data_IF_305001953235
#
_entry.id   IF_305001953235
#
_cell.length_a   1.000
_cell.length_b   1.000
_cell.length_c   1.000
_cell.angle_alpha   90.00
_cell.angle_beta   90.00
_cell.angle_gamma   90.00
#
_symmetry.space_group_name_H-M   'P 1'
#
loop_
_entity.id
_entity.type
_entity.pdbx_description
1 polymer ?
#
# COMPACT_ATOMS: atom_id res chain seq x y z
N UNK A 1 53.80 -21.57 17.71
CA UNK A 1 53.45 -20.35 17.99
C UNK A 1 53.16 -19.22 16.38
N UNK A 2 52.04 -19.14 16.43
CA UNK A 2 51.71 -18.35 15.23
C UNK A 2 50.28 -17.43 15.77
N UNK A 3 50.77 -16.24 16.30
CA UNK A 3 49.73 -15.01 16.73
C UNK A 3 49.07 -14.63 15.51
N UNK A 4 48.18 -14.91 15.00
CA UNK A 4 47.47 -14.26 14.22
C UNK A 4 46.19 -13.16 15.53
N UNK A 5 46.65 -11.82 15.22
CA UNK A 5 45.35 -10.84 15.69
C UNK A 5 44.81 -10.72 14.78
N UNK A 6 43.47 -10.26 15.96
CA UNK A 6 42.59 -9.96 14.35
C UNK A 6 42.32 -8.44 13.56
N UNK A 7 42.23 -8.52 12.52
CA UNK A 7 41.73 -6.93 12.16
C UNK A 7 40.78 -6.21 13.22
N UNK A 8 40.73 -5.29 13.24
CA UNK A 8 39.77 -4.46 14.31
C UNK A 8 38.72 -3.74 12.76
N UNK A 9 38.09 -4.14 12.23
CA UNK A 9 36.98 -3.26 11.16
C UNK A 9 36.95 -2.48 12.34
N UNK A 10 37.07 -1.24 12.01
CA UNK A 10 36.55 -0.04 12.50
C UNK A 10 35.20 0.00 11.84
N UNK A 11 33.48 0.37 12.49
CA UNK A 11 32.40 0.14 11.93
C UNK A 11 32.46 1.41 11.85
N UNK A 12 32.59 1.84 10.32
CA UNK A 12 31.85 3.57 10.16
C UNK A 12 30.70 3.37 10.80
N UNK A 13 30.13 4.82 11.48
CA UNK A 13 28.73 4.41 11.49
C UNK A 13 28.31 5.13 10.58
N UNK A 14 27.04 4.33 10.24
CA UNK A 14 26.11 4.84 8.63
C UNK A 14 25.41 5.98 9.21
N UNK A 15 25.46 7.09 8.86
CA UNK A 15 24.97 8.41 9.81
C UNK A 15 24.02 8.52 8.45
N UNK A 16 22.66 7.80 9.10
CA UNK A 16 20.87 8.37 8.65
C UNK A 16 21.09 9.81 8.65
N UNK A 17 21.22 10.39 7.52
CA UNK A 17 21.08 12.03 7.46
C UNK A 17 19.55 11.63 7.51
N UNK A 18 18.72 11.83 8.19
CA UNK A 18 17.23 11.78 8.89
C UNK A 18 17.37 12.99 9.90
N UNK A 19 17.45 14.13 9.91
CA UNK A 19 17.45 15.49 10.79
C UNK A 19 18.07 16.76 9.94
N UNK A 20 17.60 17.07 8.96
CA UNK A 20 17.70 18.46 8.29
C UNK A 20 16.68 19.17 9.51
N UNK A 21 17.62 19.53 10.70
CA UNK A 21 17.14 20.69 11.28
C UNK A 21 17.20 22.06 10.12
N UNK A 22 15.89 22.88 10.21
CA UNK A 22 15.63 23.77 9.31
C UNK A 22 16.95 24.79 9.99
N UNK A 23 17.45 25.32 9.33
CA UNK A 23 18.39 26.30 9.30
C UNK A 23 17.84 27.64 9.65
N UNK A 24 17.75 28.17 11.38
CA UNK A 24 17.29 29.12 11.18
C UNK A 24 18.20 30.22 11.52
N UNK A 25 18.87 30.52 9.52
CA UNK A 25 19.66 31.21 9.12
C UNK A 25 18.48 32.54 9.12
N UNK A 26 18.58 33.97 9.20
CA UNK A 26 17.78 34.98 8.95
C UNK A 26 17.53 34.54 7.61
N UNK A 27 16.33 34.75 7.30
CA UNK A 27 16.15 34.19 5.56
C UNK A 27 16.72 35.66 4.58
N UNK A 28 16.81 35.48 3.73
CA UNK A 28 17.70 36.56 2.70
C UNK A 28 15.88 37.70 2.66
N UNK A 29 14.71 37.37 3.03
CA UNK A 29 13.82 38.09 2.99
C UNK A 29 13.49 38.77 4.15
N UNK A 30 14.34 38.43 5.24
CA UNK A 30 13.95 38.73 6.53
C UNK A 30 15.50 39.85 6.84
N UNK A 31 16.19 39.69 6.11
CA UNK A 31 17.40 41.00 6.09
C UNK A 31 16.64 41.86 5.37
N UNK A 32 16.08 41.98 4.33
CA UNK A 32 15.38 43.10 3.72
C UNK A 32 14.37 43.82 4.36
N UNK A 33 13.41 42.79 5.06
CA UNK A 33 12.64 43.38 5.57
C UNK A 33 13.05 44.09 6.75
N UNK A 34 14.11 43.59 7.39
CA UNK A 34 14.49 45.02 8.27
C UNK A 34 15.42 45.82 7.86
N UNK A 35 15.62 46.07 6.44
CA UNK A 35 16.50 47.32 5.79
C UNK A 35 15.42 48.04 5.33
N UNK A 36 14.69 47.51 4.72
CA UNK A 36 13.21 48.52 4.64
C UNK A 36 12.37 49.31 5.80
N UNK A 37 12.57 48.51 7.08
CA UNK A 37 12.11 48.93 8.53
C UNK A 37 12.72 49.93 8.99
N UNK A 38 13.96 49.57 8.96
CA UNK A 38 15.07 50.98 9.10
C UNK A 38 15.28 51.48 8.50
N UNK A 39 14.99 51.69 6.87
CA UNK A 39 15.32 53.19 6.23
C UNK A 39 13.95 53.69 6.25
N UNK A 40 12.71 52.81 6.84
CA UNK A 40 11.34 53.76 7.22
C UNK A 40 11.54 54.57 8.12
N UNK A 41 12.00 54.10 9.10
CA UNK A 41 12.54 54.76 10.48
C UNK A 41 13.21 55.68 10.57
N UNK A 42 14.27 55.90 9.37
CA UNK A 42 14.97 56.68 9.36
C UNK A 42 14.34 58.03 8.88
N UNK A 43 13.38 57.80 7.65
CA UNK A 43 12.65 58.73 6.63
C UNK A 43 11.34 59.35 7.50
N UNK A 44 10.88 59.01 8.85
CA UNK A 44 10.27 59.05 9.85
C UNK A 44 10.96 60.09 10.78
N UNK A 45 12.01 59.69 11.08
CA UNK A 45 13.13 60.56 11.67
C UNK A 45 13.78 62.06 11.56
N UNK A 46 13.80 62.07 9.79
CA UNK A 46 14.23 63.08 8.85
C UNK A 46 13.03 63.87 9.01
N UNK A 47 11.45 63.03 8.69
CA UNK A 47 10.87 64.33 8.97
C UNK A 47 10.23 65.10 10.23
N UNK A 48 10.28 64.24 10.80
CA UNK A 48 10.58 64.72 12.77
C UNK A 48 11.08 66.07 12.61
N UNK A 49 12.50 65.78 12.66
CA UNK A 49 13.74 66.76 13.12
C UNK A 49 13.80 67.40 11.74
N UNK A 50 13.51 67.79 10.18
CA UNK A 50 14.01 68.28 9.36
C UNK A 50 13.02 69.23 8.96
N UNK A 51 11.99 68.67 9.00
CA UNK A 51 10.53 68.96 8.09
C UNK A 51 9.29 69.42 8.71
N UNK A 52 9.48 69.15 10.24
CA UNK A 52 7.96 69.42 11.15
C UNK A 52 8.03 70.63 11.42
N UNK A 53 7.21 71.67 10.93
CA UNK A 53 6.96 72.73 11.53
C UNK A 53 6.27 73.00 12.89
N UNK A 54 6.71 74.04 13.60
CA UNK A 54 6.18 74.37 14.85
C UNK A 54 4.43 74.70 14.66
N UNK A 55 3.20 73.78 14.20
CA UNK A 55 2.17 74.27 14.84
C UNK A 55 1.71 73.11 15.92
N UNK A 56 0.66 73.56 16.60
CA UNK A 56 0.20 72.90 17.81
C UNK A 56 -0.63 71.46 16.88
N UNK A 57 0.13 70.33 17.63
CA UNK A 57 -0.40 69.01 17.06
C UNK A 57 -2.21 69.02 17.83
N UNK A 58 -2.59 69.30 16.60
CA UNK A 58 -4.69 68.63 16.68
C UNK A 58 -4.27 67.48 16.79
N UNK A 59 -5.36 66.88 17.98
CA UNK A 59 -5.43 65.21 17.84
C UNK A 59 -5.68 64.55 16.56
N UNK A 60 -6.20 65.06 15.26
CA UNK A 60 -6.03 64.94 14.10
C UNK A 60 -5.24 64.47 13.32
N UNK A 61 -4.03 65.40 13.37
CA UNK A 61 -2.96 65.28 12.81
C UNK A 61 -1.76 64.38 13.24
N UNK A 62 -2.26 64.04 14.73
CA UNK A 62 -1.15 63.15 15.75
C UNK A 62 -2.06 61.31 14.86
N UNK A 63 -3.46 61.46 14.56
CA UNK A 63 -3.93 59.93 13.75
C UNK A 63 -3.32 59.64 12.69
N UNK A 64 -3.58 61.13 11.85
CA UNK A 64 -2.51 61.05 10.20
C UNK A 64 -1.58 60.82 10.38
N UNK A 65 -0.52 61.25 11.25
CA UNK A 65 0.67 61.13 11.19
C UNK A 65 1.22 59.16 11.80
N UNK A 66 0.49 59.22 12.93
CA UNK A 66 0.35 57.51 13.06
C UNK A 66 0.05 56.51 11.42
N UNK A 67 -0.76 56.60 10.89
CA UNK A 67 -1.34 55.77 10.22
C UNK A 67 -0.57 56.17 8.91
N UNK A 68 0.37 57.23 8.37
CA UNK A 68 1.23 57.11 7.50
C UNK A 68 2.52 56.54 7.83
N UNK A 69 2.98 56.10 9.35
CA UNK A 69 4.05 55.59 9.63
C UNK A 69 3.46 53.98 9.78
N UNK A 70 2.09 53.78 10.23
CA UNK A 70 2.53 52.01 10.20
C UNK A 70 1.30 51.24 9.07
N UNK A 71 0.99 52.31 7.87
CA UNK A 71 0.62 51.78 6.91
C UNK A 71 1.58 51.04 5.86
N UNK A 72 2.91 51.06 5.74
CA UNK A 72 3.56 50.91 4.96
C UNK A 72 4.56 49.63 5.71
N UNK A 73 4.31 49.56 6.76
CA UNK A 73 4.83 48.85 7.54
C UNK A 73 4.21 47.03 7.46
N UNK A 74 3.14 47.78 7.63
CA UNK A 74 1.72 46.45 7.71
C UNK A 74 2.00 46.11 6.17
N UNK A 75 2.71 47.65 5.19
CA UNK A 75 2.74 46.70 3.48
C UNK A 75 4.02 45.82 3.04
N UNK A 76 4.84 46.23 4.05
CA UNK A 76 5.96 45.79 3.72
C UNK A 76 6.09 44.17 4.74
N UNK A 77 5.11 44.01 5.50
CA UNK A 77 5.16 42.74 6.50
C UNK A 77 4.42 41.95 5.68
N UNK A 78 3.38 42.43 4.69
CA UNK A 78 2.21 41.29 4.45
C UNK A 78 3.10 41.18 2.91
N UNK A 79 3.89 41.69 2.54
CA UNK A 79 4.81 41.50 1.44
C UNK A 79 6.08 40.31 1.62
N UNK A 80 6.41 40.52 2.90
CA UNK A 80 7.39 39.54 3.03
C UNK A 80 6.70 37.83 3.45
N UNK A 81 5.19 38.13 4.11
CA UNK A 81 4.76 36.17 4.29
C UNK A 81 4.18 35.73 2.72
N UNK A 82 3.89 36.45 1.82
CA UNK A 82 3.69 36.24 0.54
C UNK A 82 4.96 35.65 0.07
N UNK A 83 5.88 36.58 0.10
CA UNK A 83 7.32 35.96 -1.02
C UNK A 83 7.80 34.51 0.29
N UNK A 84 7.42 34.28 1.56
CA UNK A 84 7.78 32.89 2.33
C UNK A 84 7.04 31.52 1.88
N UNK A 85 5.53 32.05 1.82
CA UNK A 85 4.67 30.94 0.93
C UNK A 85 5.76 30.63 -0.38
N UNK A 86 5.32 31.90 -1.44
CA UNK A 86 6.24 31.31 -2.81
C UNK A 86 7.29 30.71 -2.66
N UNK A 87 7.88 30.51 -1.90
CA UNK A 87 9.83 29.92 -1.76
C UNK A 87 9.69 28.71 -1.46
N UNK A 88 8.77 28.10 -0.43
CA UNK A 88 8.27 26.79 0.05
C UNK A 88 7.56 26.01 -1.32
N UNK A 89 6.64 26.48 -1.89
CA UNK A 89 6.52 26.05 -3.37
C UNK A 89 7.24 26.06 -4.03
N UNK A 90 8.43 26.44 -4.32
CA UNK A 90 8.98 27.02 -5.57
C UNK A 90 10.76 25.22 -5.21
N UNK A 91 10.96 25.28 -4.15
CA UNK A 91 12.17 24.36 -3.87
C UNK A 91 11.19 22.68 -4.19
N UNK A 92 9.47 22.37 -3.68
CA UNK A 92 8.82 21.55 -4.06
C UNK A 92 8.83 21.62 -6.04
N UNK A 93 8.53 22.58 -6.41
CA UNK A 93 8.37 22.39 -7.72
C UNK A 93 9.70 21.81 -8.61
N UNK A 94 10.72 22.23 -8.17
CA UNK A 94 12.36 22.34 -8.54
C UNK A 94 12.57 20.68 -8.59
N UNK A 95 12.32 20.11 -7.12
CA UNK A 95 12.63 18.83 -7.28
C UNK A 95 11.41 17.83 -7.87
N UNK A 96 10.33 18.28 -7.91
CA UNK A 96 9.16 17.40 -9.08
C UNK A 96 9.93 17.45 -10.49
N UNK A 97 10.78 18.55 -10.86
CA UNK A 97 11.08 18.89 -11.53
C UNK A 97 11.93 17.49 -12.16
N UNK A 98 12.84 17.71 -11.16
CA UNK A 98 14.35 16.80 -11.97
C UNK A 98 13.71 14.97 -11.39
N UNK A 99 12.81 15.13 -10.78
CA UNK A 99 11.88 13.65 -10.94
C UNK A 99 11.58 13.62 -12.03
N UNK A 100 10.93 14.35 -12.90
CA UNK A 100 10.51 14.05 -14.07
C UNK A 100 11.43 14.24 -15.12
N UNK A 101 12.62 14.94 -15.43
CA UNK A 101 13.47 14.85 -16.38
C UNK A 101 14.23 13.52 -16.20
N UNK A 102 14.17 12.75 -14.87
CA UNK A 102 15.19 11.61 -14.69
C UNK A 102 14.75 10.79 -15.13
N UNK A 103 12.52 10.36 -15.13
CA UNK A 103 12.07 9.92 -15.64
C UNK A 103 12.00 10.05 -16.79
N UNK A 104 11.92 10.94 -18.18
CA UNK A 104 12.11 11.18 -19.41
C UNK A 104 13.58 10.86 -19.72
N UNK A 105 15.34 10.77 -19.26
CA UNK A 105 15.72 10.33 -19.39
C UNK A 105 16.08 8.69 -19.32
N UNK A 106 15.27 8.09 -18.29
CA UNK A 106 15.25 6.59 -18.59
C UNK A 106 14.56 6.01 -19.68
N UNK A 107 13.47 6.91 -19.68
CA UNK A 107 12.43 6.28 -21.06
C UNK A 107 13.12 6.32 -21.99
N UNK A 108 14.12 7.30 -22.66
CA UNK A 108 14.68 8.18 -23.79
C UNK A 108 16.10 6.83 -23.95
N UNK A 109 16.97 6.18 -22.84
CA UNK A 109 17.88 5.66 -22.71
C UNK A 109 17.16 4.20 -22.57
N UNK A 110 16.49 4.05 -22.37
CA UNK A 110 15.34 2.41 -22.53
C UNK A 110 15.12 2.43 -24.10
N UNK A 111 14.56 3.95 -24.35
CA UNK A 111 14.01 3.61 -26.23
C UNK A 111 14.87 3.64 -27.22
N UNK A 112 16.57 4.30 -26.83
CA UNK A 112 17.93 4.11 -27.48
C UNK A 112 18.17 2.71 -27.64
N UNK A 113 18.02 2.28 -26.23
CA UNK A 113 18.63 0.71 -25.76
C UNK A 113 17.78 -0.35 -27.08
N UNK A 114 16.42 0.14 -26.70
CA UNK A 114 15.63 -0.42 -27.62
C UNK A 114 15.52 -0.36 -28.97
N UNK A 115 16.24 0.41 -29.84
CA UNK A 115 16.10 0.78 -31.09
C UNK A 115 17.64 0.47 -31.59
N UNK A 116 18.82 -0.24 -31.35
CA UNK A 116 20.12 -0.16 -31.40
C UNK A 116 20.26 -1.68 -31.55
N UNK A 117 20.22 -2.89 -32.31
CA UNK A 117 21.11 -3.95 -32.22
C UNK A 117 21.20 -4.85 -31.79
N UNK A 118 19.91 -5.18 -30.11
CA UNK A 118 19.49 -6.40 -29.45
C UNK A 118 19.12 -7.81 -30.04
N UNK A 119 19.20 -7.88 -31.30
CA UNK A 119 18.62 -9.00 -32.12
C UNK A 119 19.76 -10.09 -32.17
N UNK A 120 21.17 -9.91 -32.42
CA UNK A 120 22.02 -11.35 -32.21
C UNK A 120 22.75 -11.40 -31.31
N UNK A 121 22.62 -10.73 -30.02
CA UNK A 121 23.38 -11.39 -29.13
C UNK A 121 22.48 -12.21 -27.91
N UNK A 122 21.10 -11.42 -28.25
CA UNK A 122 20.38 -12.37 -26.99
C UNK A 122 19.76 -13.78 -27.66
N UNK A 123 19.50 -13.51 -29.02
CA UNK A 123 19.58 -15.14 -29.73
C UNK A 123 20.51 -16.48 -29.64
N UNK A 124 21.83 -15.42 -30.01
CA UNK A 124 23.22 -16.57 -29.69
C UNK A 124 23.31 -16.92 -27.84
N UNK A 125 22.96 -16.32 -26.93
CA UNK A 125 22.80 -16.73 -25.72
C UNK A 125 21.76 -17.28 -25.42
N UNK A 126 20.60 -17.42 -25.62
CA UNK A 126 19.26 -18.21 -26.16
C UNK A 126 19.49 -19.59 -26.73
N UNK A 127 20.57 -19.76 -27.82
CA UNK A 127 20.60 -21.01 -27.76
C UNK A 127 21.57 -21.69 -27.40
N UNK A 128 22.34 -21.13 -26.90
CA UNK A 128 23.41 -21.39 -25.54
C UNK A 128 22.92 -22.09 -25.05
N UNK A 129 21.58 -21.03 -24.12
CA UNK A 129 20.78 -21.59 -22.84
C UNK A 129 19.74 -23.23 -23.24
N UNK A 130 19.41 -22.89 -24.54
CA UNK A 130 18.52 -23.82 -24.71
C UNK A 130 19.23 -25.50 -25.38
N UNK A 131 20.34 -25.33 -25.43
CA UNK A 131 21.36 -26.66 -25.72
C UNK A 131 21.93 -27.17 -23.87
N UNK A 132 22.50 -25.71 -23.13
CA UNK A 132 22.60 -26.42 -21.60
C UNK A 132 21.55 -27.35 -21.14
N UNK A 133 20.02 -26.17 -21.47
CA UNK A 133 18.80 -26.61 -20.61
C UNK A 133 18.72 -28.11 -21.36
N UNK A 134 19.08 -29.19 -22.27
CA UNK A 134 18.50 -29.86 -22.79
C UNK A 134 19.42 -30.69 -22.49
N UNK A 135 20.77 -30.57 -22.29
CA UNK A 135 21.94 -31.66 -21.65
C UNK A 135 21.11 -31.94 -20.19
N UNK A 136 21.09 -30.77 -19.82
CA UNK A 136 20.65 -30.73 -18.09
C UNK A 136 18.86 -31.23 -18.16
N UNK A 137 18.11 -31.70 -19.09
CA UNK A 137 16.61 -32.05 -19.04
C UNK A 137 17.18 -33.50 -19.29
N UNK A 138 18.36 -34.48 -20.08
CA UNK A 138 18.98 -35.54 -20.33
C UNK A 138 19.13 -35.88 -19.33
N UNK A 139 20.20 -35.15 -18.74
CA UNK A 139 20.36 -36.27 -17.20
C UNK A 139 19.30 -36.25 -16.23
N UNK A 140 18.82 -34.86 -16.01
CA UNK A 140 17.70 -35.06 -14.76
C UNK A 140 16.22 -36.01 -15.62
N UNK A 141 16.18 -36.21 -16.61
CA UNK A 141 15.02 -37.59 -17.01
C UNK A 141 15.61 -38.82 -16.53
N UNK A 142 16.98 -39.35 -16.45
CA UNK A 142 17.48 -40.22 -16.62
C UNK A 142 17.56 -40.37 -14.62
N UNK A 143 18.14 -39.42 -13.91
CA UNK A 143 17.93 -39.83 -12.70
C UNK A 143 15.94 -39.53 -12.24
N UNK A 144 15.41 -38.84 -12.45
CA UNK A 144 13.94 -38.96 -12.17
C UNK A 144 12.95 -40.21 -12.32
N UNK A 145 13.86 -41.20 -13.17
CA UNK A 145 12.80 -42.36 -13.39
C UNK A 145 13.07 -43.29 -12.32
N UNK A 146 13.98 -43.18 -11.58
CA UNK A 146 14.52 -44.06 -10.14
C UNK A 146 14.03 -43.55 -8.70
N UNK A 147 13.37 -42.55 -8.61
CA UNK A 147 12.93 -42.00 -7.31
C UNK A 147 11.24 -41.36 -7.49
N UNK A 148 10.50 -42.34 -7.92
CA UNK A 148 8.98 -42.53 -7.57
C UNK A 148 8.93 -43.34 -6.44
N UNK A 149 9.43 -42.99 -5.30
CA UNK A 149 9.15 -43.98 -4.09
C UNK A 149 8.07 -42.92 -3.24
N UNK A 150 6.92 -43.87 -3.87
CA UNK A 150 5.62 -43.72 -3.01
C UNK A 150 5.67 -42.59 -1.48
N UNK A 151 5.50 -41.44 -1.81
CA UNK A 151 4.99 -40.37 -0.76
C UNK A 151 3.44 -40.53 -0.95
N UNK A 152 3.11 -40.97 -0.15
CA UNK A 152 1.15 -40.84 0.17
C UNK A 152 0.84 -39.59 0.54
N UNK A 153 0.14 -38.90 -1.05
CA UNK A 153 -0.94 -38.08 -0.71
C UNK A 153 -2.05 -38.55 -0.12
N UNK A 154 -2.03 -37.89 1.05
CA UNK A 154 -3.08 -37.77 2.07
C UNK A 154 -4.75 -37.41 1.44
N UNK A 155 -6.25 -37.61 1.29
CA UNK A 155 -6.85 -37.27 0.42
C UNK A 155 -7.37 -35.72 0.89
N UNK A 156 -7.02 -34.64 -0.11
CA UNK A 156 -6.58 -33.27 -0.08
C UNK A 156 -8.19 -33.02 -0.29
N UNK A 157 -9.56 -32.50 0.99
CA UNK A 157 -10.54 -31.70 0.77
C UNK A 157 -10.87 -30.66 -0.05
N UNK A 158 -11.70 -30.30 -0.51
CA UNK A 158 -11.92 -29.23 -1.83
C UNK A 158 -12.14 -28.32 -0.92
N UNK A 159 -11.64 -27.23 -1.52
CA UNK A 159 -11.76 -25.82 0.17
C UNK A 159 -13.52 -25.39 -0.47
N UNK A 160 -14.10 -25.43 -1.47
CA UNK A 160 -14.93 -24.73 -2.38
C UNK A 160 -16.15 -25.75 -2.88
N UNK A 161 -17.42 -26.17 -2.03
CA UNK A 161 -18.25 -27.12 -2.19
C UNK A 161 -18.84 -26.34 -3.91
N UNK A 162 -18.88 -27.63 -4.74
CA UNK A 162 -19.60 -27.35 -5.69
C UNK A 162 -20.82 -27.98 -5.47
N UNK A 163 -22.39 -27.32 -5.70
CA UNK A 163 -23.15 -27.47 -5.74
C UNK A 163 -23.52 -29.01 -6.88
N UNK A 164 -23.88 -29.94 -5.99
CA UNK A 164 -24.19 -31.31 -6.67
C UNK A 164 -24.49 -31.43 -8.04
N UNK A 165 -23.76 -31.46 -9.27
CA UNK A 165 -24.70 -32.31 -10.39
C UNK A 165 -25.56 -33.79 -9.29
N UNK A 166 -26.08 -33.85 -8.96
CA UNK A 166 -27.53 -34.82 -9.05
C UNK A 166 -27.77 -35.27 -10.26
N UNK A 167 -27.15 -36.95 -10.07
CA UNK A 167 -27.18 -37.62 -10.90
C UNK A 167 -28.04 -38.49 -11.70
N UNK A 168 -28.80 -37.39 -12.22
CA UNK A 168 -29.88 -37.85 -12.96
C UNK A 168 -29.83 -37.26 -14.72
N UNK A 169 -29.00 -38.24 -15.38
CA UNK A 169 -29.39 -38.79 -17.02
C UNK A 169 -29.59 -37.51 -17.64
N UNK A 170 -28.55 -36.78 -18.01
CA UNK A 170 -28.41 -36.08 -19.04
C UNK A 170 -26.96 -36.18 -19.69
N UNK A 171 -27.32 -36.68 -21.30
CA UNK A 171 -26.36 -37.01 -21.93
C UNK A 171 -25.19 -36.34 -22.49
N UNK A 172 -23.98 -36.31 -21.95
CA UNK A 172 -22.83 -35.69 -22.10
C UNK A 172 -22.53 -34.97 -23.06
N UNK A 173 -23.33 -33.71 -23.77
CA UNK A 173 -22.54 -33.17 -24.48
C UNK A 173 -20.67 -33.08 -25.01
N UNK A 174 -20.40 -34.14 -25.89
CA UNK A 174 -18.99 -34.13 -25.79
C UNK A 174 -18.79 -33.04 -26.59
N UNK A 175 -18.95 -32.29 -25.83
CA UNK A 175 -17.69 -30.89 -25.94
C UNK A 175 -16.41 -31.59 -25.24
N UNK A 176 -15.19 -31.52 -25.70
CA UNK A 176 -14.39 -32.10 -24.88
C UNK A 176 -14.16 -31.15 -23.83
N UNK A 177 -13.37 -31.99 -23.09
CA UNK A 177 -13.27 -31.83 -21.42
C UNK A 177 -12.89 -30.46 -20.97
N UNK A 178 -12.90 -29.32 -21.01
CA UNK A 178 -12.49 -28.16 -20.81
C UNK A 178 -11.15 -28.21 -20.27
N UNK A 179 -10.00 -27.65 -20.78
CA UNK A 179 -9.07 -27.68 -19.56
C UNK A 179 -8.81 -27.06 -18.27
N UNK A 180 -9.83 -26.57 -18.03
CA UNK A 180 -10.38 -26.48 -16.59
C UNK A 180 -10.56 -27.93 -15.56
N UNK A 181 -11.12 -28.35 -15.97
CA UNK A 181 -11.85 -29.71 -15.46
C UNK A 181 -10.29 -30.49 -15.35
N UNK A 182 -9.11 -29.97 -15.73
CA UNK A 182 -8.25 -31.12 -15.55
C UNK A 182 -7.19 -31.27 -14.53
N UNK A 183 -7.40 -29.92 -13.91
CA UNK A 183 -6.74 -29.06 -13.23
C UNK A 183 -7.21 -29.53 -11.64
N UNK A 184 -6.24 -30.24 -10.54
CA UNK A 184 -6.85 -30.72 -9.66
C UNK A 184 -7.46 -29.78 -8.51
N UNK A 185 -8.77 -30.36 -7.94
CA UNK A 185 -9.53 -29.09 -6.96
C UNK A 185 -8.50 -28.44 -6.37
N UNK A 186 -8.95 -26.83 -5.65
CA UNK A 186 -7.84 -26.57 -4.79
C UNK A 186 -8.57 -26.82 -3.32
N UNK A 187 -6.75 -27.14 -2.80
CA UNK A 187 -7.03 -27.67 -1.61
C UNK A 187 -7.30 -26.51 -0.27
N UNK A 188 -8.07 -26.70 0.85
CA UNK A 188 -8.53 -25.84 2.05
C UNK A 188 -6.97 -24.98 2.48
N UNK A 189 -5.90 -26.14 2.69
CA UNK A 189 -4.45 -24.94 2.81
C UNK A 189 -3.99 -24.27 1.95
N UNK A 190 -4.37 -24.63 0.61
CA UNK A 190 -3.87 -23.59 -0.23
C UNK A 190 -4.85 -22.33 -0.57
N UNK A 191 -5.92 -22.61 -0.14
CA UNK A 191 -6.96 -21.64 -0.36
C UNK A 191 -6.95 -20.72 1.37
N UNK A 192 -6.51 -21.26 2.25
CA UNK A 192 -6.61 -20.30 3.32
C UNK A 192 -5.00 -19.38 2.91
N UNK A 193 -4.08 -20.26 2.67
CA UNK A 193 -2.80 -19.44 2.35
C UNK A 193 -2.90 -18.28 1.58
N UNK A 194 -3.46 -18.72 0.35
CA UNK A 194 -4.40 -17.71 -0.70
C UNK A 194 -4.31 -16.62 -0.35
N UNK A 195 -5.93 -16.57 0.51
CA UNK A 195 -5.95 -15.09 1.37
C UNK A 195 -4.99 -14.80 1.90
N UNK A 196 -4.09 -15.18 3.25
CA UNK A 196 -3.46 -14.37 3.38
C UNK A 196 -2.03 -13.79 2.75
N UNK A 197 -2.00 -13.94 1.67
CA UNK A 197 -1.34 -13.34 -0.01
C UNK A 197 0.51 -14.12 1.28
N UNK A 198 1.04 -14.12 0.10
CA UNK A 198 2.71 -14.06 0.22
C UNK A 198 3.30 -13.24 1.24
N UNK A 199 4.29 -13.10 1.98
CA UNK A 199 4.85 -12.79 3.12
C UNK A 199 5.78 -11.86 2.82
N UNK A 200 6.30 -12.21 1.86
CA UNK A 200 7.93 -11.69 1.35
C UNK A 200 8.31 -12.35 -0.66
N UNK A 201 9.08 -11.85 -1.17
CA UNK A 201 9.67 -12.22 -2.53
C UNK A 201 9.95 -13.93 -2.56
N UNK A 202 10.28 -13.78 -1.71
CA UNK A 202 11.21 -15.29 -0.87
C UNK A 202 9.62 -16.49 -0.78
N UNK A 203 8.94 -16.22 -0.28
CA UNK A 203 7.67 -16.85 -0.19
C UNK A 203 7.50 -17.91 -1.41
N UNK A 204 7.92 -18.24 -1.45
CA UNK A 204 7.33 -19.26 -3.13
C UNK A 204 6.28 -20.14 -2.89
N UNK A 205 5.85 -20.62 -1.51
CA UNK A 205 4.99 -21.63 -1.34
C UNK A 205 3.72 -20.56 -1.33
N UNK A 206 3.60 -19.24 -0.50
CA UNK A 206 2.16 -18.46 -0.92
C UNK A 206 1.95 -18.15 -2.31
N UNK A 207 3.50 -17.68 -2.69
CA UNK A 207 3.32 -17.47 -4.32
C UNK A 207 1.99 -18.84 -4.90
N UNK A 208 3.19 -19.74 -4.67
CA UNK A 208 2.23 -21.11 -5.41
C UNK A 208 0.99 -21.61 -5.00
N UNK A 209 0.34 -21.33 -3.50
CA UNK A 209 -0.72 -21.41 -3.03
C UNK A 209 -2.05 -20.39 -4.12
N UNK A 210 -1.67 -18.95 -3.87
CA UNK A 210 -1.84 -17.64 -4.74
C UNK A 210 -1.88 -17.95 -6.11
N UNK A 211 -1.26 -18.68 -7.17
CA UNK A 211 -1.13 -19.30 -8.46
C UNK A 211 -2.39 -19.74 -8.47
N UNK A 212 -2.62 -20.77 -7.85
CA UNK A 212 -3.23 -22.00 -7.77
C UNK A 212 -5.22 -21.19 -7.52
N UNK A 213 -5.29 -20.64 -6.48
CA UNK A 213 -6.23 -19.88 -6.02
C UNK A 213 -6.83 -19.44 -6.80
N UNK A 214 -5.94 -18.29 -7.92
CA UNK A 214 -6.15 -17.27 -9.04
C UNK A 214 -6.58 -18.08 -10.39
N UNK A 215 -6.34 -19.60 -10.43
CA UNK A 215 -6.40 -20.20 -11.57
C UNK A 215 -7.96 -21.07 -11.54
N UNK A 216 -8.26 -20.82 -9.99
CA UNK A 216 -9.43 -21.37 -10.03
C UNK A 216 -10.87 -20.45 -9.92
N UNK A 217 -11.65 -20.23 -11.00
CA UNK A 217 -12.51 -18.85 -10.98
C UNK A 217 -13.61 -18.76 -9.73
N UNK A 218 -13.82 -19.81 -8.76
CA UNK A 218 -14.54 -18.92 -7.93
C UNK A 218 -13.79 -18.20 -6.77
N UNK A 219 -12.49 -18.77 -5.93
CA UNK A 219 -11.76 -18.12 -5.85
C UNK A 219 -10.75 -17.03 -5.89
N UNK A 220 -10.80 -16.74 -7.09
CA UNK A 220 -10.06 -16.07 -8.09
C UNK A 220 -10.41 -14.48 -7.61
N UNK A 221 -11.87 -14.45 -7.36
CA UNK A 221 -12.81 -13.28 -7.37
C UNK A 221 -12.77 -12.79 -6.17
N UNK A 222 -12.51 -13.57 -5.12
CA UNK A 222 -11.75 -13.09 -3.83
C UNK A 222 -10.78 -12.61 -3.34
N UNK A 223 -10.06 -13.32 -3.78
CA UNK A 223 -8.30 -12.91 -4.07
C UNK A 223 -8.38 -11.58 -4.71
N UNK A 224 -8.45 -11.50 -6.07
CA UNK A 224 -8.73 -10.07 -6.34
C UNK A 224 -9.35 -8.86 -5.85
N UNK A 225 -10.17 -9.51 -5.28
CA UNK A 225 -11.09 -7.98 -4.28
C UNK A 225 -10.30 -8.20 -2.68
N UNK A 226 -10.17 -8.88 -2.61
CA UNK A 226 -9.32 -8.60 -1.00
C UNK A 226 -7.57 -7.46 -1.56
N UNK A 227 -7.02 -8.34 -3.10
CA UNK A 227 -5.68 -7.50 -2.97
C UNK A 227 -5.79 -6.25 -3.42
N UNK A 228 -7.26 -5.83 -4.29
CA UNK A 228 -7.16 -4.24 -4.69
C UNK A 228 -7.63 -3.38 -3.29
N UNK A 229 -8.35 -3.90 -2.15
CA UNK A 229 -8.91 -3.51 -1.17
C UNK A 229 -7.65 -3.76 0.12
N UNK A 230 -7.16 -4.48 -0.12
CA UNK A 230 -5.55 -4.15 0.45
C UNK A 230 -4.91 -3.33 0.06
N UNK A 231 -4.78 -3.40 -0.79
CA UNK A 231 -3.53 -2.49 -1.82
C UNK A 231 -4.61 -0.35 -1.48
N UNK A 232 -5.12 -0.34 -1.42
CA UNK A 232 -5.85 0.99 -0.95
C UNK A 232 -5.87 0.93 0.37
N UNK A 233 -6.23 0.26 0.99
CA UNK A 233 -5.98 0.08 2.52
C UNK A 233 -4.35 0.49 2.89
N UNK A 234 -3.62 0.28 2.04
CA UNK A 234 -2.11 0.49 2.84
C UNK A 234 -1.78 1.80 2.34
N UNK A 235 -2.47 2.13 1.27
CA UNK A 235 -1.86 4.04 0.49
C UNK A 235 -2.28 4.63 1.89
N UNK A 236 -3.49 4.13 2.59
CA UNK A 236 -3.81 5.38 3.90
C UNK A 236 -2.93 4.69 5.35
N UNK A 237 -1.56 3.78 4.56
CA UNK A 237 -0.94 3.38 5.82
C UNK A 237 -1.72 1.94 6.66
N UNK A 238 -2.63 1.39 6.53
CA UNK A 238 -3.02 0.94 7.60
C UNK A 238 -2.88 -1.07 7.23
N UNK A 239 -2.49 -1.53 7.47
CA UNK A 239 -1.43 -2.30 7.44
C UNK A 239 -1.97 -3.77 8.18
N UNK A 240 -2.29 -4.80 7.46
CA UNK A 240 -3.37 -6.07 8.31
C UNK A 240 -2.56 -6.46 9.18
N UNK A 241 -1.10 -7.03 9.11
CA UNK A 241 -0.06 -7.17 10.14
C UNK A 241 0.19 -6.86 11.06
N UNK A 242 -0.03 -5.37 11.59
CA UNK A 242 -0.32 -3.93 12.61
C UNK A 242 -1.26 -4.11 13.25
N UNK A 243 -2.73 -5.04 12.87
CA UNK A 243 -3.91 -5.28 13.50
C UNK A 243 -3.65 -6.61 14.71
N UNK A 244 -3.84 -6.41 15.71
CA UNK A 244 -4.46 -7.49 16.97
C UNK A 244 -5.73 -7.67 16.88
N UNK A 245 -6.22 -8.31 16.37
CA UNK A 245 -7.61 -8.71 16.23
C UNK A 245 -7.87 -9.66 17.81
N UNK A 246 -8.66 -9.36 18.30
CA UNK A 246 -9.36 -10.39 19.12
C UNK A 246 -9.54 -11.88 18.69
N UNK A 247 -9.31 -12.79 18.79
CA UNK A 247 -9.67 -14.12 18.79
C UNK A 247 -11.30 -14.48 19.12
N UNK A 248 -12.03 -14.31 17.69
CA UNK A 248 -12.91 -14.93 17.45
C UNK A 248 -13.22 -16.15 18.08
N UNK A 249 -14.85 -16.71 18.44
CA UNK A 249 -14.73 -17.88 18.02
C UNK A 249 -15.13 -18.56 17.00
N UNK A 250 -14.88 -19.97 16.62
CA UNK A 250 -15.43 -20.93 15.37
C UNK A 250 -16.69 -21.35 15.21
N UNK A 251 -17.61 -20.56 16.01
CA UNK A 251 -18.91 -20.93 16.48
C UNK A 251 -19.46 -19.88 15.78
N UNK A 252 -19.48 -18.07 16.03
CA UNK A 252 -19.60 -17.53 15.67
C UNK A 252 -19.96 -16.87 13.96
N UNK A 253 -18.23 -17.59 13.83
CA UNK A 253 -18.32 -17.70 12.00
C UNK A 253 -18.90 -18.79 11.36
N UNK A 254 -19.47 -19.34 12.17
CA UNK A 254 -20.50 -20.55 11.55
C UNK A 254 -21.76 -20.09 11.40
N UNK A 255 -22.44 -19.30 12.62
CA UNK A 255 -23.49 -18.09 12.80
C UNK A 255 -23.58 -17.05 11.38
N UNK A 256 -22.46 -16.40 11.37
CA UNK A 256 -22.03 -15.84 10.08
C UNK A 256 -22.48 -16.64 8.65
N UNK A 257 -21.79 -17.83 8.31
CA UNK A 257 -21.76 -18.22 7.24
C UNK A 257 -23.23 -18.75 7.01
N UNK A 258 -24.40 -18.71 8.17
CA UNK A 258 -25.54 -19.49 8.14
C UNK A 258 -26.44 -17.97 7.68
N UNK A 259 -25.70 -16.88 7.73
CA UNK A 259 -26.57 -15.50 7.49
C UNK A 259 -26.93 -14.89 8.71
N UNK A 260 -26.74 -15.32 9.98
CA UNK A 260 -26.58 -14.46 10.85
C UNK A 260 -25.80 -13.15 10.98
N UNK A 261 -26.47 -11.77 11.59
CA UNK A 261 -25.80 -10.91 11.55
C UNK A 261 -26.43 -9.97 12.69
N UNK A 262 -25.45 -8.69 13.01
CA UNK A 262 -25.67 -8.08 14.05
C UNK A 262 -25.15 -8.73 15.84
N UNK A 263 -25.99 -8.13 16.39
CA UNK A 263 -25.50 -8.60 17.79
C UNK A 263 -24.73 -9.86 17.70
N UNK A 264 -25.35 -10.83 17.28
CA UNK A 264 -24.99 -12.44 17.33
C UNK A 264 -23.59 -12.71 16.85
N UNK A 265 -23.19 -11.93 15.45
CA UNK A 265 -21.58 -12.31 15.27
C UNK A 265 -21.26 -11.26 15.46
N UNK A 266 -21.61 -10.34 16.40
CA UNK A 266 -20.60 -8.84 16.71
C UNK A 266 -19.13 -9.43 17.46
N UNK A 267 -18.92 -10.26 17.93
CA UNK A 267 -17.60 -11.38 18.38
C UNK A 267 -16.77 -11.55 17.57
N UNK A 268 -17.13 -11.51 16.49
CA UNK A 268 -16.49 -11.94 14.88
C UNK A 268 -15.27 -10.36 14.68
N UNK A 269 -15.83 -9.01 14.71
CA UNK A 269 -15.22 -8.33 14.72
C UNK A 269 -14.19 -7.51 15.45
N UNK A 270 -12.78 -8.46 16.00
CA UNK A 270 -12.12 -8.31 16.80
C UNK A 270 -10.89 -6.70 16.47
N UNK A 271 -10.71 -6.35 15.15
CA UNK A 271 -10.11 -5.25 15.07
C UNK A 271 -10.93 -4.45 16.05
N UNK A 272 -9.86 -4.11 16.87
CA UNK A 272 -10.49 -2.65 17.90
C UNK A 272 -9.41 -0.93 17.46
N UNK A 273 -8.53 -1.32 16.77
CA UNK A 273 -7.19 0.22 16.33
C UNK A 273 -8.79 0.87 16.24
N UNK A 274 -8.64 2.05 16.42
CA UNK A 274 -9.29 3.37 16.64
C UNK A 274 -8.05 4.14 15.30
N UNK A 275 -7.35 4.38 15.24
CA UNK A 275 -7.33 4.55 14.38
C UNK A 275 -7.11 4.43 12.79
N UNK A 276 -7.15 2.92 12.41
CA UNK A 276 -7.38 2.21 11.16
C UNK A 276 -9.09 2.16 10.72
N UNK A 277 -9.91 2.37 12.06
CA UNK A 277 -11.07 2.19 11.76
C UNK A 277 -11.78 4.01 11.83
N UNK A 278 -10.93 4.69 11.81
CA UNK A 278 -10.99 6.28 11.36
C UNK A 278 -10.80 6.72 10.26
N UNK A 279 -9.34 6.49 9.90
CA UNK A 279 -9.08 6.34 8.46
C UNK A 279 -9.61 5.76 7.41
N UNK A 280 -10.75 4.16 7.72
CA UNK A 280 -10.97 3.94 6.63
C UNK A 280 -12.51 4.07 6.79
N UNK A 281 -13.08 4.65 7.96
CA UNK A 281 -14.43 5.69 8.07
C UNK A 281 -14.54 6.79 6.82
N UNK A 282 -13.18 7.71 7.06
CA UNK A 282 -13.31 8.75 6.77
C UNK A 282 -13.28 8.21 5.01
N UNK A 283 -12.11 7.51 4.90
CA UNK A 283 -12.23 7.11 2.91
C UNK A 283 -13.25 6.47 2.44
N UNK A 284 -14.00 5.97 3.26
CA UNK A 284 -15.46 5.25 3.17
C UNK A 284 -16.44 7.01 2.57
N UNK A 285 -16.14 7.67 3.43
CA UNK A 285 -16.96 9.06 3.14
C UNK A 285 -16.78 9.86 1.67
N UNK A 286 -15.15 10.26 1.68
CA UNK A 286 -14.60 11.12 0.87
C UNK A 286 -14.54 10.43 -0.85
N UNK A 287 -14.02 8.64 -0.58
CA UNK A 287 -13.64 8.25 -2.00
C UNK A 287 -14.74 7.01 -2.25
N UNK A 288 -15.43 7.51 -3.63
CA UNK A 288 -16.53 5.99 -4.17
C UNK A 288 -15.83 5.45 -4.71
N UNK A 289 -14.07 5.16 -4.98
CA UNK A 289 -13.98 4.22 -5.42
C UNK A 289 -13.55 3.01 -4.52
N UNK A 290 -13.42 3.96 -3.21
CA UNK A 290 -12.67 3.20 -2.01
C UNK A 290 -14.23 2.00 -1.97
N UNK A 291 -15.17 2.98 -1.14
CA UNK A 291 -16.45 2.74 -1.21
C UNK A 291 -17.25 1.56 -1.65
N UNK A 292 -16.78 1.42 -3.39
CA UNK A 292 -17.31 0.61 -4.13
C UNK A 292 -16.19 -0.75 -4.08
N UNK A 293 -15.06 -0.62 -4.55
CA UNK A 293 -14.42 -1.74 -3.85
C UNK A 293 -14.80 -2.36 -2.38
N UNK A 294 -14.51 -1.61 -1.03
CA UNK A 294 -15.03 -2.10 -0.23
C UNK A 294 -16.06 -3.19 -0.57
N UNK A 295 -17.65 -2.52 -0.61
CA UNK A 295 -18.61 -3.14 -1.04
C UNK A 295 -18.57 -4.69 -1.61
N UNK A 296 -17.95 -4.18 -2.48
CA UNK A 296 -17.66 -5.50 -3.63
C UNK A 296 -16.98 -6.56 -2.90
N UNK A 297 -15.58 -6.33 -2.04
CA UNK A 297 -14.88 -7.33 -1.18
C UNK A 297 -15.95 -8.08 -0.06
N UNK A 298 -16.64 -7.24 1.03
CA UNK A 298 -17.75 -7.54 1.34
C UNK A 298 -18.86 -8.44 1.05
N UNK A 299 -19.51 -8.33 -0.46
CA UNK A 299 -20.15 -9.44 -1.09
C UNK A 299 -19.62 -10.51 -1.16
N UNK A 300 -18.18 -10.29 -1.80
CA UNK A 300 -17.26 -11.55 -2.69
C UNK A 300 -17.26 -12.41 -1.26
N UNK A 301 -16.62 -11.62 -0.18
CA UNK A 301 -16.33 -12.03 1.19
C UNK A 301 -17.47 -13.66 1.55
N UNK A 302 -18.59 -12.66 1.89
CA UNK A 302 -19.76 -13.75 2.19
C UNK A 302 -19.87 -14.75 1.58
N UNK A 303 -20.42 -14.55 0.30
CA UNK A 303 -20.38 -15.58 -0.80
C UNK A 303 -19.66 -16.42 -0.41
N UNK A 304 -18.42 -16.21 -0.77
CA UNK A 304 -17.09 -17.39 -0.42
C UNK A 304 -17.04 -17.95 0.38
N UNK A 305 -16.62 -17.61 1.59
CA UNK A 305 -17.34 -18.31 3.08
C UNK A 305 -17.74 -18.85 3.50
N UNK A 306 -19.15 -18.29 3.07
CA UNK A 306 -20.59 -19.20 3.42
C UNK A 306 -20.25 -21.07 2.65
N UNK A 307 -19.99 -21.10 1.41
CA UNK A 307 -19.69 -22.19 0.85
C UNK A 307 -18.80 -22.77 1.28
N UNK A 308 -17.16 -22.13 1.39
CA UNK A 308 -16.02 -22.50 2.69
C UNK A 308 -16.15 -23.62 3.92
N UNK A 309 -17.33 -22.85 4.59
CA UNK A 309 -17.52 -23.14 5.91
C UNK A 309 -18.55 -23.92 6.21
N UNK A 310 -19.18 -24.91 4.95
CA UNK A 310 -20.28 -25.77 4.76
C UNK A 310 -19.07 -27.15 4.79
N UNK A 311 -17.56 -27.13 3.98
CA UNK A 311 -17.06 -27.95 4.39
C UNK A 311 -15.71 -28.13 4.97
N UNK A 312 -15.72 -27.18 5.62
CA UNK A 312 -14.34 -26.31 6.74
C UNK A 312 -14.65 -26.96 8.10
N UNK A 313 -13.16 -27.62 8.72
CA UNK A 313 -13.52 -27.46 9.90
C UNK A 313 -13.11 -26.46 11.13
N UNK A 314 -13.35 -26.98 11.70
CA UNK A 314 -13.76 -25.45 12.87
C UNK A 314 -11.94 -24.97 13.28
N UNK A 315 -10.72 -26.25 12.94
CA UNK A 315 -9.65 -25.45 12.87
C UNK A 315 -8.83 -24.53 11.13
N UNK A 316 -9.85 -24.86 10.30
CA UNK A 316 -9.55 -24.44 9.30
C UNK A 316 -10.09 -23.12 9.15
N UNK A 317 -11.63 -23.07 9.51
CA UNK A 317 -12.06 -21.60 10.37
C UNK A 317 -11.17 -20.45 11.22
N UNK A 318 -10.53 -21.36 11.88
CA UNK A 318 -9.99 -20.63 12.87
C UNK A 318 -8.59 -20.01 12.26
N UNK A 319 -7.98 -20.99 10.92
CA UNK A 319 -7.09 -20.43 10.37
C UNK A 319 -7.25 -18.97 9.57
N UNK A 320 -8.40 -19.50 8.58
CA UNK A 320 -8.71 -18.74 8.06
C UNK A 320 -9.44 -16.94 8.67
N UNK A 321 -9.47 -17.22 10.06
CA UNK A 321 -9.86 -15.90 10.77
C UNK A 321 -8.86 -15.24 10.93
N UNK A 322 -7.18 -15.73 10.78
CA UNK A 322 -5.89 -15.15 11.31
C UNK A 322 -5.63 -14.34 10.09
N UNK A 323 -5.86 -14.71 8.76
CA UNK A 323 -5.31 -14.38 7.90
C UNK A 323 -5.46 -12.99 7.45
N UNK A 324 -4.78 -11.96 6.49
CA UNK A 324 -5.17 -10.68 6.26
C UNK A 324 -6.40 -10.67 5.85
N UNK A 325 -6.48 -11.26 4.80
CA UNK A 325 -7.99 -11.03 4.24
C UNK A 325 -9.19 -11.04 5.23
N UNK A 326 -9.34 -11.80 6.16
CA UNK A 326 -9.96 -11.73 7.62
C UNK A 326 -9.96 -10.58 8.23
N UNK A 327 -8.77 -10.30 8.39
CA UNK A 327 -8.51 -8.76 9.30
C UNK A 327 -9.65 -7.95 8.55
N UNK A 328 -8.82 -7.96 7.36
CA UNK A 328 -9.63 -7.00 6.14
C UNK A 328 -11.26 -6.60 6.52
N UNK A 329 -11.56 -7.66 6.17
CA UNK A 329 -13.25 -8.38 6.52
C UNK A 329 -13.43 -7.92 7.83
N UNK A 330 -12.66 -7.85 8.80
CA UNK A 330 -13.29 -7.58 10.25
C UNK A 330 -12.76 -5.70 10.60
N UNK A 331 -12.07 -5.48 9.77
CA UNK A 331 -12.03 -3.90 9.85
C UNK A 331 -13.24 -3.15 9.57
N UNK A 332 -13.11 -3.73 8.47
CA UNK A 332 -14.46 -2.79 7.29
C UNK A 332 -15.71 -3.14 7.76
N UNK A 333 -15.92 -4.70 7.87
CA UNK A 333 -16.87 -5.25 8.50
C UNK A 333 -18.01 -4.16 9.79
N UNK A 334 -16.84 -3.33 10.84
CA UNK A 334 -17.26 -2.55 12.03
C UNK A 334 -17.26 -1.39 10.91
N UNK A 335 -16.59 -1.11 9.97
CA UNK A 335 -16.53 0.43 9.47
C UNK A 335 -18.14 0.38 8.72
N UNK A 336 -18.82 -0.44 8.13
CA UNK A 336 -20.11 -0.54 7.59
C UNK A 336 -21.09 -0.97 8.69
N UNK A 337 -20.74 -1.23 9.51
CA UNK A 337 -21.79 -1.27 10.49
C UNK A 337 -22.57 -3.10 10.04
N UNK A 338 -21.86 -3.96 9.69
CA UNK A 338 -22.16 -5.06 9.57
C UNK A 338 -22.42 -6.46 10.54
N UNK A 339 -22.06 -5.61 11.53
CA UNK A 339 -21.45 -6.46 13.10
C UNK A 339 -22.73 -5.84 14.59
N UNK A 340 -23.06 -4.14 13.59
CA UNK A 340 -24.04 -3.40 14.93
C UNK A 340 -25.55 -3.92 14.66
#
# INVERSE_FOLDING_TARGET
>A
MADQQPEIMTDKPMELGIYSRPDRGLAAADIIAIALSALWLIAVLIYFFALAPEEETSRGTFVVAMLAIFLPIALIWIGATVVKTARVMREEATRLQSAIDAMRQAYVAQAQTSGMGIKPAVERKLDEIASATRQTQNAVATFATSRQAVVAQSPAQPALVKPGVSADSQPALALGTPSEAMSPPLSVDDFIGALDFPEDENDMEGFRQLRRALADHESSKLVRASQDVLTLLSQDGIYMDDLTPDRSRPELWRQFAKGERGAAVAGIGGVHDRSSLALASGRMRSDAVFRDAVHHFLRQFDKTFARFAEGASDQDITKLADTRTARCFMLLGRVTGTFD
#
